data_IF_397707103118
#
_entry.id   IF_397707103118
#
_cell.length_a   1.000
_cell.length_b   1.000
_cell.length_c   1.000
_cell.angle_alpha   90.00
_cell.angle_beta   90.00
_cell.angle_gamma   90.00
#
_symmetry.space_group_name_H-M   'P 1'
#
loop_
_entity.id
_entity.type
_entity.pdbx_description
1 polymer ?
#
# COMPACT_ATOMS: atom_id res chain seq x y z
N UNK A 1 2.16 -10.93 0.23
CA UNK A 1 2.62 -10.79 -0.90
C UNK A 1 2.72 -9.24 -1.28
N UNK A 2 3.20 -8.36 -2.16
CA UNK A 2 2.57 -7.63 -2.89
C UNK A 2 2.24 -8.77 -4.38
N UNK A 3 1.44 -8.37 -5.36
CA UNK A 3 0.90 -9.19 -6.51
C UNK A 3 0.39 -7.97 -7.26
N UNK A 4 1.04 -8.34 -8.58
CA UNK A 4 0.31 -7.17 -9.53
C UNK A 4 0.31 -8.28 -11.04
N UNK A 5 -0.72 -7.51 -11.90
CA UNK A 5 -0.20 -8.18 -13.41
C UNK A 5 0.15 -6.76 -14.51
N UNK A 6 1.31 -7.00 -15.36
CA UNK A 6 1.66 -6.25 -16.54
C UNK A 6 1.32 -6.01 -17.41
N UNK A 7 0.19 -5.21 -18.08
CA UNK A 7 -0.52 -5.69 -18.64
C UNK A 7 0.10 -4.44 -20.19
N UNK A 8 0.00 -4.90 -21.78
CA UNK A 8 -0.05 -3.94 -22.51
C UNK A 8 -1.25 -3.55 -23.44
N UNK A 9 -1.58 -2.97 -24.11
CA UNK A 9 -3.44 -2.38 -24.70
C UNK A 9 -2.96 -3.28 -26.27
N UNK A 10 -3.40 -4.32 -26.14
CA UNK A 10 -3.53 -4.65 -27.87
C UNK A 10 -4.66 -4.11 -28.20
N UNK A 11 -5.26 -3.38 -29.33
CA UNK A 11 -6.45 -2.71 -29.60
C UNK A 11 -6.88 -1.97 -28.55
N UNK A 12 -8.45 -2.55 -28.30
CA UNK A 12 -9.18 -2.14 -27.21
C UNK A 12 -9.31 -3.13 -25.48
N UNK A 13 -7.93 -3.88 -25.90
CA UNK A 13 -8.33 -4.98 -24.55
C UNK A 13 -6.49 -4.54 -24.28
N UNK A 14 -6.41 -4.77 -22.52
CA UNK A 14 -5.40 -4.84 -22.15
C UNK A 14 -5.14 -6.38 -21.73
N UNK A 15 -4.12 -6.69 -22.32
CA UNK A 15 -3.46 -8.22 -22.70
C UNK A 15 -2.41 -8.15 -21.14
N UNK A 16 -2.50 -9.75 -20.34
CA UNK A 16 -1.17 -9.70 -19.74
C UNK A 16 0.08 -9.97 -20.27
N UNK A 17 1.12 -9.45 -19.91
CA UNK A 17 2.23 -9.62 -20.38
C UNK A 17 3.10 -10.83 -19.09
N UNK A 18 2.87 -10.67 -18.20
CA UNK A 18 3.32 -11.38 -17.13
C UNK A 18 2.63 -10.76 -15.71
N UNK A 19 2.66 -11.50 -14.82
CA UNK A 19 1.87 -11.78 -13.47
C UNK A 19 3.25 -11.48 -12.60
N UNK A 20 3.30 -10.46 -11.67
CA UNK A 20 4.44 -10.18 -10.84
C UNK A 20 3.78 -10.47 -9.46
N UNK A 21 4.99 -10.76 -8.72
CA UNK A 21 4.82 -11.29 -6.96
C UNK A 21 6.03 -10.66 -6.55
N UNK A 22 6.21 -10.38 -5.13
CA UNK A 22 7.28 -9.86 -4.28
C UNK A 22 6.86 -9.87 -2.68
N UNK A 23 7.56 -10.59 -1.83
CA UNK A 23 7.33 -10.15 -0.83
C UNK A 23 7.77 -8.93 0.01
N UNK A 24 6.46 -8.11 0.48
CA UNK A 24 7.19 -6.86 1.25
C UNK A 24 8.16 -7.16 2.22
N UNK A 25 9.42 -6.30 2.90
CA UNK A 25 9.94 -6.36 3.83
C UNK A 25 9.74 -6.53 4.98
N UNK A 26 10.17 -7.38 6.41
CA UNK A 26 9.40 -6.87 7.68
C UNK A 26 8.86 -6.25 8.32
N UNK A 27 9.26 -4.90 8.14
CA UNK A 27 8.66 -3.38 8.12
C UNK A 27 7.12 -3.33 7.97
N UNK A 28 7.75 -3.71 6.78
CA UNK A 28 5.86 -3.30 5.52
C UNK A 28 5.01 -4.37 5.67
N UNK A 29 5.45 -5.43 6.36
CA UNK A 29 4.61 -6.66 6.81
C UNK A 29 3.63 -6.05 7.83
N UNK A 30 4.41 -5.22 8.61
CA UNK A 30 3.33 -4.50 9.62
C UNK A 30 2.67 -3.46 9.37
N UNK A 31 2.51 -2.71 8.45
CA UNK A 31 2.18 -1.86 8.45
C UNK A 31 0.51 -1.87 8.35
N UNK A 32 -0.36 -0.96 8.26
CA UNK A 32 -1.82 -1.12 7.41
C UNK A 32 -2.26 -1.17 6.20
N UNK A 33 -3.23 -1.70 5.58
CA UNK A 33 -3.37 -2.26 4.19
C UNK A 33 -3.02 -1.31 3.44
N UNK A 34 -3.38 0.30 3.68
CA UNK A 34 -2.87 1.13 2.01
C UNK A 34 -1.54 1.45 2.61
N UNK A 35 -0.93 1.26 3.91
CA UNK A 35 0.65 1.55 3.65
C UNK A 35 1.32 0.13 3.12
N UNK A 36 0.53 -1.12 3.50
CA UNK A 36 1.15 -1.90 2.74
C UNK A 36 0.75 -1.92 0.93
N UNK A 37 0.03 -1.62 0.65
CA UNK A 37 -0.21 -0.94 -0.61
C UNK A 37 0.62 0.16 -1.35
N UNK A 38 1.26 1.17 -1.04
CA UNK A 38 2.33 1.89 -1.07
C UNK A 38 3.48 0.76 -1.40
N UNK A 39 4.03 0.64 -0.10
CA UNK A 39 4.88 -0.71 -0.54
C UNK A 39 4.85 -1.49 -1.59
N UNK A 40 3.99 -2.23 -1.80
CA UNK A 40 3.52 -3.33 -2.55
C UNK A 40 3.54 -2.47 -4.34
N UNK A 41 3.33 -1.10 -4.49
CA UNK A 41 3.04 -0.36 -5.52
C UNK A 41 4.46 0.02 -5.99
N UNK A 42 5.49 0.32 -5.04
CA UNK A 42 6.92 0.52 -5.36
C UNK A 42 7.93 -0.76 -5.95
N UNK A 43 7.65 -1.93 -5.24
CA UNK A 43 8.52 -3.01 -5.22
C UNK A 43 7.97 -3.39 -6.39
N UNK A 44 6.70 -3.38 -7.17
CA UNK A 44 6.46 -3.90 -8.17
C UNK A 44 6.46 -3.17 -9.54
N UNK A 45 6.43 -1.39 -9.26
CA UNK A 45 6.88 -1.07 -10.08
C UNK A 45 8.48 -0.97 -10.83
N UNK A 46 9.34 -1.00 -9.55
CA UNK A 46 10.66 -1.27 -9.90
C UNK A 46 10.63 -2.60 -10.36
N UNK A 47 9.92 -3.69 -10.36
CA UNK A 47 10.17 -5.31 -11.14
C UNK A 47 9.40 -5.33 -12.73
N UNK A 48 8.75 -4.09 -12.96
CA UNK A 48 7.92 -3.86 -14.37
C UNK A 48 8.81 -3.29 -14.99
N UNK A 49 9.50 -2.20 -14.38
CA UNK A 49 10.56 -1.06 -14.78
C UNK A 49 11.90 -2.11 -15.16
N UNK A 50 12.05 -3.28 -15.23
CA UNK A 50 13.32 -4.41 -15.30
C UNK A 50 12.82 -4.67 -16.87
N UNK A 51 11.36 -4.97 -17.04
CA UNK A 51 10.78 -5.28 -18.21
C UNK A 51 10.37 -4.38 -19.08
N UNK A 52 9.88 -3.33 -18.31
CA UNK A 52 9.45 -2.05 -19.87
C UNK A 52 10.64 -0.98 -19.88
N UNK A 53 11.91 -1.21 -19.35
CA UNK A 53 13.58 -0.65 -19.57
C UNK A 53 12.73 0.74 -19.23
N UNK A 54 12.05 1.02 -18.06
CA UNK A 54 11.85 2.39 -17.63
C UNK A 54 10.55 3.47 -18.60
N UNK A 55 10.36 2.65 -19.38
CA UNK A 55 8.73 3.03 -20.30
C UNK A 55 7.89 3.63 -19.30
N UNK A 56 6.70 4.43 -19.53
CA UNK A 56 5.84 5.06 -19.33
C UNK A 56 4.60 4.21 -18.91
N UNK A 57 4.64 3.95 -17.53
CA UNK A 57 3.46 3.16 -16.78
C UNK A 57 2.39 4.08 -16.26
N UNK A 58 1.09 3.50 -16.27
CA UNK A 58 -0.26 3.74 -15.84
C UNK A 58 -0.18 2.37 -14.63
N UNK A 59 -0.51 2.46 -13.35
CA UNK A 59 -0.69 2.13 -12.42
C UNK A 59 -1.63 1.89 -11.89
N UNK A 60 -2.93 0.93 -12.31
CA UNK A 60 -4.13 0.68 -11.63
C UNK A 60 -4.64 0.11 -10.34
N UNK A 61 -4.97 1.14 -9.32
CA UNK A 61 -5.03 0.99 -7.75
C UNK A 61 -6.41 0.60 -7.16
N UNK A 62 -6.71 0.51 -6.61
CA UNK A 62 -8.09 0.71 -5.94
C UNK A 62 -8.20 1.32 -4.53
N UNK A 63 -6.95 2.18 -4.41
CA UNK A 63 -6.21 2.36 -2.97
C UNK A 63 -5.58 3.75 -3.68
N UNK A 64 -6.47 4.99 -2.67
CA UNK A 64 -6.00 6.03 -3.40
C UNK A 64 -4.53 6.08 -2.51
N UNK A 65 -3.67 5.74 -3.09
CA UNK A 65 -2.02 5.89 -2.61
C UNK A 65 -1.27 7.68 -2.88
N UNK A 66 -1.27 8.15 -4.32
CA UNK A 66 -0.96 9.05 -3.82
C UNK A 66 -1.48 10.42 -2.77
N UNK A 67 -2.64 10.38 -2.99
CA UNK A 67 -2.83 10.93 -1.71
C UNK A 67 -2.34 10.61 -0.14
N UNK A 68 -2.52 9.36 -0.09
CA UNK A 68 -1.56 9.13 1.24
C UNK A 68 -0.53 9.37 1.40
N UNK A 69 0.74 9.50 0.73
CA UNK A 69 1.68 9.67 0.35
C UNK A 69 2.01 11.27 0.24
N UNK A 70 0.92 11.89 -0.44
CA UNK A 70 0.96 13.66 -0.17
C UNK A 70 0.84 14.32 1.06
N UNK A 71 -0.80 13.83 1.80
CA UNK A 71 -1.02 14.38 2.61
C UNK A 71 -0.62 13.99 3.42
N UNK A 72 -0.28 12.84 4.20
CA UNK A 72 -0.16 12.74 5.79
C UNK A 72 0.80 11.40 5.76
N UNK A 73 1.62 11.02 5.00
CA UNK A 73 2.71 9.90 4.40
C UNK A 73 3.71 10.30 5.37
N UNK A 74 4.42 11.72 5.71
CA UNK A 74 4.96 11.66 6.72
C UNK A 74 5.02 11.56 8.39
N UNK A 75 3.46 11.23 8.42
CA UNK A 75 2.98 10.72 10.14
C UNK A 75 3.33 9.59 10.29
N UNK A 76 3.17 8.66 9.13
CA UNK A 76 3.26 7.01 9.59
C UNK A 76 4.44 6.68 9.05
N UNK A 77 5.04 7.11 7.91
CA UNK A 77 6.34 6.76 7.34
C UNK A 77 7.12 7.30 8.01
N UNK A 78 8.68 6.83 8.22
CA UNK A 78 10.15 7.60 8.45
C UNK A 78 10.51 8.27 6.98
N UNK A 79 11.34 9.20 7.09
CA UNK A 79 11.73 9.92 5.84
C UNK A 79 12.17 9.12 5.27
N UNK A 80 13.14 8.51 5.36
CA UNK A 80 13.97 7.48 4.19
C UNK A 80 12.92 6.32 3.45
N UNK A 81 12.02 6.50 4.12
CA UNK A 81 10.75 5.65 3.21
C UNK A 81 10.17 6.43 2.30
N UNK A 82 9.09 7.61 2.98
CA UNK A 82 8.47 8.63 2.38
C UNK A 82 9.30 8.67 1.22
N UNK A 83 10.76 9.91 0.90
CA UNK A 83 11.21 9.88 0.12
C UNK A 83 11.43 8.80 -1.03
N UNK A 84 11.86 7.63 -0.50
CA UNK A 84 11.98 6.46 -0.85
C UNK A 84 10.80 6.44 -1.98
N UNK A 85 9.86 6.14 -1.62
CA UNK A 85 8.35 6.04 -2.35
C UNK A 85 7.80 7.10 -3.47
N UNK A 86 7.80 8.48 -2.37
CA UNK A 86 7.78 9.75 -3.20
C UNK A 86 8.65 9.80 -4.65
N UNK A 87 10.21 9.56 -4.73
CA UNK A 87 10.71 9.55 -5.88
C UNK A 87 10.69 8.46 -7.07
N UNK A 88 9.80 6.98 -6.50
CA UNK A 88 9.35 5.73 -7.69
C UNK A 88 8.26 6.74 -7.82
N UNK A 89 7.56 6.96 -7.17
CA UNK A 89 6.20 6.73 -7.44
C UNK A 89 5.31 8.04 -8.00
N UNK A 90 5.72 9.36 -7.00
CA UNK A 90 4.87 10.40 -6.81
C UNK A 90 5.61 11.58 -7.93
N UNK A 91 7.44 11.56 -7.67
CA UNK A 91 8.01 12.17 -8.16
C UNK A 91 8.36 11.70 -9.69
N UNK A 92 8.29 10.37 -9.96
CA UNK A 92 8.91 9.83 -11.26
C UNK A 92 7.53 10.16 -12.44
N UNK A 93 8.18 11.21 -13.67
CA UNK A 93 7.59 11.85 -14.63
C UNK A 93 7.00 9.96 -15.34
N UNK A 94 7.23 9.20 -15.30
CA UNK A 94 7.63 7.29 -16.14
C UNK A 94 6.07 6.83 -15.49
N UNK A 95 5.73 7.38 -14.34
CA UNK A 95 4.70 6.50 -13.37
C UNK A 95 3.73 7.70 -13.10
N UNK A 96 2.07 7.02 -13.89
CA UNK A 96 0.74 7.41 -13.73
C UNK A 96 0.12 6.85 -12.73
N UNK A 97 -0.22 7.31 -11.51
CA UNK A 97 -1.16 6.48 -11.15
C UNK A 97 -2.84 6.79 -11.24
N UNK A 98 -3.49 5.58 -11.44
CA UNK A 98 -5.08 5.59 -11.87
C UNK A 98 -5.47 5.60 -10.75
N UNK A 99 -6.23 5.93 -9.66
CA UNK A 99 -7.18 5.16 -9.27
C UNK A 99 -8.21 4.32 -9.53
N UNK A 100 -8.40 3.33 -9.73
CA UNK A 100 -9.41 2.18 -10.32
C UNK A 100 -10.12 2.06 -8.78
N UNK A 101 -11.38 1.14 -9.86
CA UNK A 101 -12.22 0.03 -8.72
C UNK A 101 -11.75 -0.97 -8.26
N UNK A 102 -12.34 -1.79 -7.69
CA UNK A 102 -11.67 -2.99 -7.30
C UNK A 102 -11.24 -3.96 -8.65
N UNK A 103 -10.46 -4.83 -8.29
CA UNK A 103 -9.31 -5.64 -9.11
C UNK A 103 -9.99 -7.10 -9.05
N UNK A 104 -10.55 -7.66 -10.06
CA UNK A 104 -10.77 -9.20 -10.03
C UNK A 104 -9.97 -9.91 -9.25
N UNK A 105 -10.03 -10.71 -8.38
CA UNK A 105 -8.91 -11.65 -7.47
C UNK A 105 -8.74 -12.40 -8.34
N UNK A 106 -9.17 -13.18 -9.47
CA UNK A 106 -8.36 -14.17 -10.50
C UNK A 106 -7.53 -13.93 -11.46
N UNK A 107 -7.77 -12.28 -12.05
CA UNK A 107 -7.29 -11.48 -13.37
C UNK A 107 -6.55 -11.03 -12.90
N UNK A 108 -6.32 -9.92 -11.50
CA UNK A 108 -5.86 -8.92 -10.95
C UNK A 108 -6.00 -7.65 -12.32
N UNK A 109 -7.54 -7.91 -13.07
CA UNK A 109 -7.72 -6.13 -13.99
C UNK A 109 -8.98 -5.65 -13.49
N UNK A 110 -8.81 -4.20 -13.71
CA UNK A 110 -9.88 -3.60 -13.29
C UNK A 110 -11.41 -3.88 -13.67
N UNK A 111 -12.34 -4.08 -12.75
CA UNK A 111 -13.47 -4.98 -12.69
C UNK A 111 -14.63 -2.89 -12.82
N UNK A 112 -15.35 -3.33 -14.58
CA UNK A 112 -16.45 -2.12 -14.56
C UNK A 112 -17.28 -1.94 -13.23
N UNK A 113 -17.52 -0.35 -13.35
CA UNK A 113 -18.99 -0.24 -12.22
C UNK A 113 -18.93 -1.01 -10.73
N UNK A 114 -17.71 -1.01 -10.46
CA UNK A 114 -17.65 -0.82 -9.20
C UNK A 114 -17.19 0.10 -7.93
N UNK A 115 -17.59 0.03 -7.17
CA UNK A 115 -17.05 1.52 -6.26
C UNK A 115 -15.91 1.32 -5.18
N UNK A 116 -15.45 2.79 -5.03
CA UNK A 116 -14.27 2.53 -4.25
C UNK A 116 -14.71 1.68 -2.97
N UNK A 117 -13.49 1.06 -2.26
CA UNK A 117 -13.98 -0.21 -1.34
C UNK A 117 -13.86 0.74 0.08
N UNK A 118 -13.44 2.25 0.12
CA UNK A 118 -12.89 2.67 1.65
C UNK A 118 -11.64 3.49 1.24
N UNK A 119 -11.77 4.52 1.90
CA UNK A 119 -10.70 6.11 2.61
C UNK A 119 -9.54 5.63 2.96
N UNK A 120 -8.56 5.33 2.06
CA UNK A 120 -7.38 4.97 2.74
C UNK A 120 -6.31 5.66 3.73
N UNK A 121 -7.14 6.90 4.03
CA UNK A 121 -6.30 8.03 4.70
C UNK A 121 -7.34 7.61 6.05
N UNK A 122 -8.43 7.64 6.40
CA UNK A 122 -9.36 7.09 7.51
C UNK A 122 -9.16 5.87 8.06
N UNK A 123 -8.94 4.77 6.90
CA UNK A 123 -8.97 3.64 7.77
C UNK A 123 -7.25 3.59 8.24
N UNK A 124 -6.65 4.14 7.36
CA UNK A 124 -4.93 4.22 8.16
C UNK A 124 -4.78 4.64 10.08
N UNK A 125 -6.23 6.02 9.52
CA UNK A 125 -5.85 6.71 11.07
C UNK A 125 -6.73 5.62 11.80
N UNK A 126 -7.81 5.26 11.55
CA UNK A 126 -8.42 4.17 12.51
C UNK A 126 -7.74 2.85 13.03
N UNK A 127 -7.18 2.73 11.83
CA UNK A 127 -6.21 1.40 12.08
C UNK A 127 -5.39 1.48 13.39
N UNK A 128 -4.68 2.97 13.22
CA UNK A 128 -3.53 3.43 14.76
C UNK A 128 -4.29 3.65 15.85
N UNK A 129 -5.36 3.99 15.52
CA UNK A 129 -5.69 4.93 16.61
C UNK A 129 -6.87 3.77 17.37
N UNK A 130 -7.16 2.50 16.92
CA UNK A 130 -7.68 1.45 17.68
C UNK A 130 -7.16 0.48 18.16
N UNK A 131 -5.69 0.73 18.49
CA UNK A 131 -4.73 -0.17 19.66
C UNK A 131 -5.35 -1.35 19.78
N UNK A 132 -5.79 -2.19 18.86
CA UNK A 132 -6.45 -3.41 19.36
C UNK A 132 -5.76 -4.59 20.44
N UNK A 133 -4.60 -4.58 20.31
CA UNK A 133 -3.92 -4.81 21.23
C UNK A 133 -3.49 -4.62 22.72
N UNK A 134 -4.25 -3.21 23.04
CA UNK A 134 -4.70 -2.90 24.20
C UNK A 134 -6.20 -3.04 24.94
N UNK A 135 -6.13 -3.64 26.00
CA UNK A 135 -7.55 -4.49 26.54
C UNK A 135 -7.22 -4.30 28.19
N UNK A 136 -8.23 -3.80 28.88
CA UNK A 136 -8.27 -3.93 30.44
C UNK A 136 -8.29 -5.31 31.12
N UNK A 137 -7.74 -6.43 30.02
CA UNK A 137 -7.50 -8.00 30.11
C UNK A 137 -6.46 -7.99 30.80
N UNK A 138 -5.46 -8.02 31.82
CA UNK A 138 -4.18 -8.71 32.29
C UNK A 138 -3.64 -10.14 31.30
N UNK A 139 -2.51 -9.99 30.86
CA UNK A 139 -1.42 -11.05 30.16
C UNK A 139 -1.63 -12.08 30.93
N UNK A 140 -1.50 -13.48 29.99
CA UNK A 140 -2.25 -14.53 31.02
C UNK A 140 -0.71 -14.76 31.58
N UNK A 141 0.58 -14.40 31.10
CA UNK A 141 2.00 -14.89 31.64
C UNK A 141 2.79 -13.17 31.34
N UNK A 142 2.57 -12.18 31.98
CA UNK A 142 3.44 -10.72 32.26
C UNK A 142 4.87 -11.39 32.62
N UNK A 143 6.12 -10.83 32.08
CA UNK A 143 7.15 -10.81 32.01
C UNK A 143 7.04 -9.62 34.09
N UNK A 144 6.41 -8.75 34.01
CA UNK A 144 6.45 -8.13 35.01
C UNK A 144 5.07 -7.59 35.53
N UNK A 145 4.76 -7.45 36.75
CA UNK A 145 3.77 -7.20 37.17
C UNK A 145 3.85 -5.58 37.91
N UNK A 146 3.54 -4.14 37.35
CA UNK A 146 3.95 -3.01 37.28
C UNK A 146 2.53 -2.28 38.26
N UNK A 147 2.70 -2.00 39.17
CA UNK A 147 1.62 -0.84 40.33
C UNK A 147 2.28 0.58 40.12
N UNK A 148 1.49 1.53 39.74
CA UNK A 148 1.93 2.99 39.84
C UNK A 148 0.92 3.97 40.52
N UNK A 149 1.00 4.47 41.72
CA UNK A 149 0.32 4.87 42.44
C UNK A 149 0.81 6.79 42.08
N UNK A 150 -0.33 7.69 41.73
CA UNK A 150 -0.06 9.04 41.72
C UNK A 150 -0.11 10.10 42.80
N UNK A 151 0.82 11.15 43.06
CA UNK A 151 0.26 12.26 44.08
C UNK A 151 0.61 13.37 43.49
N UNK A 152 -0.81 14.02 43.54
CA UNK A 152 -0.88 15.29 42.88
C UNK A 152 -0.02 16.38 43.17
#
# INVERSE_FOLDING_TARGET
VAVGVLTQIMGTWSRPVTYLSKHLDSVAKGWPACLKAVAGMAILTQEANKLTFGQHLDIYTPHALKSVLEKKGHLWLTNPHMLKYQGLITHNPMINIIQSTTLNPATLLPEPNTDLNHDCIQTIEETYASHPDMTDIPLSNPNYTLFTDGTS
#
